data_IF_231122726376
#
_entry.id   IF_231122726376
#
_cell.length_a   1.000
_cell.length_b   1.000
_cell.length_c   1.000
_cell.angle_alpha   90.00
_cell.angle_beta   90.00
_cell.angle_gamma   90.00
#
_symmetry.space_group_name_H-M   'P 1'
#
loop_
_entity.id
_entity.type
_entity.pdbx_description
1 polymer ?
#
# COMPACT_ATOMS: atom_id res chain seq x y z
N UNK A 1 -64.84 -10.04 -12.04
CA UNK A 1 -65.55 -9.33 -11.55
C UNK A 1 -64.50 -8.92 -10.61
N UNK A 2 -64.57 -7.68 -10.19
CA UNK A 2 -63.59 -6.89 -9.29
C UNK A 2 -64.86 -6.58 -7.92
N UNK A 3 -64.16 -6.46 -6.95
CA UNK A 3 -63.64 -4.61 -6.82
C UNK A 3 -62.86 -4.29 -5.95
N UNK A 4 -61.85 -3.22 -5.59
CA UNK A 4 -60.68 -3.00 -5.47
C UNK A 4 -61.33 -2.20 -3.99
N UNK A 5 -60.14 -2.01 -2.93
CA UNK A 5 -59.90 -1.10 -2.19
C UNK A 5 -58.52 -0.92 -0.91
N UNK A 6 -57.79 0.27 -0.67
CA UNK A 6 -58.29 1.22 -1.03
C UNK A 6 -56.71 2.06 -1.05
N UNK A 7 -56.99 3.28 -1.56
CA UNK A 7 -55.97 4.43 -0.98
C UNK A 7 -56.15 5.58 0.27
N UNK A 8 -55.58 5.39 1.32
CA UNK A 8 -55.68 6.34 1.85
C UNK A 8 -54.50 7.12 2.90
N UNK A 9 -53.94 8.28 2.12
CA UNK A 9 -52.96 8.89 2.86
C UNK A 9 -53.40 10.49 3.34
N UNK A 10 -53.93 10.81 4.24
CA UNK A 10 -53.84 11.93 4.66
C UNK A 10 -53.28 12.61 5.70
N UNK A 11 -52.66 13.73 5.70
CA UNK A 11 -52.76 15.28 6.87
C UNK A 11 -51.30 15.89 6.72
N UNK A 12 -50.95 16.54 6.41
CA UNK A 12 -50.67 17.64 7.40
C UNK A 12 -49.08 18.28 7.97
N UNK A 13 -48.50 18.63 7.76
CA UNK A 13 -47.45 19.60 7.93
C UNK A 13 -47.54 20.39 9.64
N UNK A 14 -46.17 20.93 10.37
CA UNK A 14 -46.27 22.11 9.85
C UNK A 14 -44.68 22.23 9.87
N UNK A 15 -43.57 22.55 9.01
CA UNK A 15 -43.65 24.26 9.12
C UNK A 15 -43.13 24.66 10.13
N UNK A 16 -41.71 25.34 10.25
CA UNK A 16 -41.11 26.58 11.74
C UNK A 16 -40.30 27.09 11.15
N UNK A 17 -40.26 28.42 11.35
CA UNK A 17 -39.69 29.69 10.80
C UNK A 17 -38.22 29.52 11.68
N UNK A 18 -37.28 30.44 11.33
CA UNK A 18 -36.61 31.47 11.42
C UNK A 18 -36.38 31.87 13.09
N UNK A 19 -35.13 32.22 13.46
CA UNK A 19 -34.93 33.31 14.02
C UNK A 19 -33.63 34.19 13.82
N UNK A 20 -33.81 35.56 14.40
CA UNK A 20 -32.97 36.75 13.06
C UNK A 20 -31.75 37.16 14.58
N UNK A 21 -31.03 37.65 13.98
CA UNK A 21 -30.44 38.12 15.21
C UNK A 21 -30.11 39.06 14.54
N UNK A 22 -30.23 40.62 15.47
CA UNK A 22 -29.96 41.98 14.99
C UNK A 22 -28.97 42.94 16.17
N UNK A 23 -28.05 43.81 15.51
CA UNK A 23 -27.78 44.36 16.64
C UNK A 23 -25.92 44.28 16.90
N UNK A 24 -25.36 45.51 16.20
CA UNK A 24 -25.27 46.81 15.90
C UNK A 24 -24.34 47.54 16.09
N UNK A 25 -23.87 49.14 15.20
CA UNK A 25 -23.16 49.94 15.99
C UNK A 25 -21.57 49.71 15.64
N UNK A 26 -21.08 50.43 14.35
CA UNK A 26 -20.67 51.85 14.39
C UNK A 26 -19.83 52.31 15.15
N UNK A 27 -18.75 52.51 14.79
CA UNK A 27 -16.94 53.60 15.30
C UNK A 27 -16.57 53.78 14.12
N UNK A 28 -15.68 55.40 14.11
CA UNK A 28 -15.31 55.93 13.31
C UNK A 28 -13.38 55.35 12.89
N UNK A 29 -13.46 55.90 11.51
CA UNK A 29 -11.78 56.07 11.57
C UNK A 29 -10.88 57.07 12.56
N UNK A 30 -10.01 56.80 12.33
CA UNK A 30 -8.90 57.90 12.56
C UNK A 30 -7.20 57.17 11.61
N UNK A 31 -6.88 58.49 10.74
CA UNK A 31 -5.70 58.89 10.45
C UNK A 31 -4.85 58.01 10.37
N UNK A 32 -3.90 58.18 9.46
CA UNK A 32 -2.22 57.66 8.98
C UNK A 32 -1.28 57.96 9.85
N UNK A 33 -0.33 57.04 9.61
CA UNK A 33 1.08 57.71 10.13
C UNK A 33 2.44 56.78 9.54
N UNK A 34 2.91 57.74 8.37
CA UNK A 34 4.08 56.80 7.62
C UNK A 34 5.13 56.21 8.70
N UNK A 35 5.76 55.49 8.71
CA UNK A 35 7.34 55.18 8.54
C UNK A 35 7.62 53.42 8.64
N UNK A 36 8.48 53.10 7.79
CA UNK A 36 9.40 51.91 8.22
C UNK A 36 10.68 52.06 8.53
N UNK A 37 11.84 51.04 8.77
CA UNK A 37 11.90 49.74 8.17
C UNK A 37 12.26 48.55 8.57
N UNK A 38 12.31 47.76 7.83
CA UNK A 38 13.01 46.18 7.87
C UNK A 38 13.09 45.18 9.35
N UNK A 39 13.37 44.09 8.82
CA UNK A 39 13.38 42.47 10.12
C UNK A 39 12.80 42.10 10.59
N UNK A 40 12.14 40.79 10.02
CA UNK A 40 12.01 39.89 10.51
C UNK A 40 11.48 38.72 9.80
N UNK A 41 11.59 37.91 9.30
CA UNK A 41 10.71 36.91 8.45
C UNK A 41 10.21 35.90 9.55
N UNK A 42 9.26 36.08 10.51
CA UNK A 42 8.83 35.57 11.05
C UNK A 42 7.57 34.26 10.21
N UNK A 43 8.47 33.08 9.84
CA UNK A 43 7.44 32.16 9.46
C UNK A 43 5.93 31.44 10.38
N UNK A 44 4.81 32.47 9.90
CA UNK A 44 3.28 32.45 10.43
C UNK A 44 3.33 30.81 10.00
N UNK A 45 2.80 30.08 11.21
CA UNK A 45 2.36 28.65 10.22
C UNK A 45 0.92 29.11 10.53
N UNK A 46 0.25 29.32 9.57
CA UNK A 46 -1.21 28.91 9.41
C UNK A 46 -1.57 27.95 9.28
N UNK A 47 -2.23 27.26 10.21
CA UNK A 47 -2.71 25.78 10.45
C UNK A 47 -4.18 26.43 9.92
N UNK A 48 -4.63 25.86 8.87
CA UNK A 48 -6.01 26.08 8.02
C UNK A 48 -6.48 24.63 8.56
N UNK A 49 -7.25 24.44 9.39
CA UNK A 49 -8.62 23.76 9.64
C UNK A 49 -9.38 24.32 8.97
N UNK A 50 -9.69 23.80 7.86
CA UNK A 50 -11.25 23.68 7.03
C UNK A 50 -11.91 21.87 7.12
N UNK A 51 -12.76 22.33 7.76
CA UNK A 51 -13.60 21.14 8.36
C UNK A 51 -15.05 21.00 6.87
N UNK A 52 -14.87 20.41 5.54
CA UNK A 52 -16.09 20.41 5.15
C UNK A 52 -15.74 19.77 4.01
N UNK A 53 -16.80 18.47 3.24
CA UNK A 53 -16.72 17.80 1.69
C UNK A 53 -15.39 16.66 2.07
N UNK A 54 -15.97 16.15 2.44
CA UNK A 54 -15.40 14.29 2.20
C UNK A 54 -15.72 13.83 0.64
N UNK A 55 -14.65 14.28 -0.07
CA UNK A 55 -13.87 14.20 -1.18
C UNK A 55 -13.50 12.65 -0.90
N UNK A 56 -13.71 11.95 -1.33
CA UNK A 56 -13.19 9.77 -0.61
C UNK A 56 -11.44 10.38 -1.46
N UNK A 57 -10.19 11.45 -1.26
CA UNK A 57 -9.19 10.72 -1.86
C UNK A 57 -8.76 9.66 -1.71
N UNK A 58 -8.36 8.91 -2.82
CA UNK A 58 -7.63 7.62 -3.31
C UNK A 58 -6.75 7.51 -2.38
N UNK A 59 -6.29 6.22 -1.73
CA UNK A 59 -5.86 5.63 -0.88
C UNK A 59 -4.43 5.57 -1.44
N UNK A 60 -4.35 5.50 -3.18
CA UNK A 60 -3.33 5.85 -4.26
C UNK A 60 -3.61 5.01 -5.43
N UNK A 61 -2.50 4.65 -6.38
CA UNK A 61 -2.86 3.88 -7.51
C UNK A 61 -4.13 2.87 -7.88
N UNK A 62 -3.38 1.88 -6.36
CA UNK A 62 -4.36 0.77 -6.39
C UNK A 62 -5.88 0.84 -6.43
N UNK A 63 -6.32 1.72 -5.68
CA UNK A 63 -7.88 2.35 -5.44
C UNK A 63 -8.46 3.16 -6.38
N UNK A 64 -7.65 3.71 -7.39
CA UNK A 64 -7.75 4.80 -8.54
C UNK A 64 -8.35 3.67 -9.75
N UNK A 65 -7.48 2.62 -9.70
CA UNK A 65 -7.53 1.87 -10.74
C UNK A 65 -8.79 1.09 -10.47
N UNK A 66 -9.26 0.40 -9.60
CA UNK A 66 -10.56 -0.24 -9.23
C UNK A 66 -11.94 1.25 -9.15
N UNK A 67 -11.80 2.13 -8.81
CA UNK A 67 -12.86 2.99 -8.96
C UNK A 67 -13.21 3.82 -10.36
N UNK A 68 -11.97 3.78 -10.44
CA UNK A 68 -12.35 4.24 -12.19
C UNK A 68 -12.63 3.49 -13.37
N UNK A 69 -12.15 2.59 -13.28
CA UNK A 69 -12.42 1.27 -14.55
C UNK A 69 -13.34 0.44 -13.94
N UNK A 70 -13.79 0.76 -13.05
CA UNK A 70 -14.84 -0.24 -12.48
C UNK A 70 -15.87 0.34 -11.71
N UNK A 71 -16.39 1.47 -11.73
CA UNK A 71 -17.21 2.14 -10.92
C UNK A 71 -17.95 1.55 -9.77
N UNK A 72 -19.09 0.73 -10.98
CA UNK A 72 -19.92 -1.02 -10.58
C UNK A 72 -19.47 -1.88 -8.87
N UNK A 73 -18.22 -1.97 -9.05
CA UNK A 73 -17.40 -2.72 -8.11
C UNK A 73 -17.10 -2.49 -7.23
N UNK A 74 -17.63 -2.82 -5.75
CA UNK A 74 -17.56 -2.21 -4.77
C UNK A 74 -15.71 -2.94 -3.77
N UNK A 75 -15.14 -2.31 -4.58
CA UNK A 75 -13.95 -2.64 -3.89
C UNK A 75 -13.22 -2.45 -2.52
N UNK A 76 -12.84 -3.70 -1.67
CA UNK A 76 -12.56 -3.68 -0.23
C UNK A 76 -10.72 -3.94 -0.40
N UNK A 77 -9.88 -2.88 -0.03
CA UNK A 77 -8.59 -2.68 0.00
C UNK A 77 -8.07 -3.57 0.82
N UNK A 78 -9.22 -4.35 2.35
CA UNK A 78 -8.67 -4.92 3.29
C UNK A 78 -8.33 -6.14 2.72
N UNK A 79 -8.91 -6.76 1.92
CA UNK A 79 -8.65 -7.94 1.15
C UNK A 79 -7.28 -8.04 -0.19
N UNK A 80 -7.05 -7.25 -0.04
CA UNK A 80 -5.60 -7.01 -1.00
C UNK A 80 -5.85 -6.95 -2.41
N UNK A 81 -5.37 -6.31 -3.10
CA UNK A 81 -5.43 -6.04 -4.66
C UNK A 81 -5.72 -7.26 -5.37
N UNK A 82 -4.90 -8.58 -5.42
CA UNK A 82 -4.91 -9.41 -5.93
C UNK A 82 -5.94 -10.50 -5.88
N UNK A 83 -6.68 -10.22 -4.70
CA UNK A 83 -7.86 -11.29 -4.10
C UNK A 83 -8.99 -10.49 -4.96
N UNK A 84 -8.95 -8.87 -4.77
CA UNK A 84 -9.92 -8.07 -5.39
C UNK A 84 -10.39 -8.12 -6.87
N UNK A 85 -8.77 -8.14 -7.88
CA UNK A 85 -9.00 -8.33 -8.98
C UNK A 85 -9.71 -9.87 -9.21
N UNK A 86 -9.50 -10.67 -8.42
CA UNK A 86 -10.04 -12.40 -9.09
C UNK A 86 -11.44 -12.10 -9.01
N UNK A 87 -11.83 -11.32 -7.03
CA UNK A 87 -12.99 -11.35 -7.25
C UNK A 87 -14.44 -10.17 -8.66
N UNK A 88 -13.21 -8.90 -8.70
CA UNK A 88 -13.67 -8.44 -9.86
C UNK A 88 -14.07 -9.26 -11.37
N UNK A 89 -13.38 -10.21 -11.44
CA UNK A 89 -13.09 -11.29 -12.48
C UNK A 89 -14.25 -12.17 -12.78
N UNK A 90 -14.70 -12.64 -11.29
CA UNK A 90 -15.67 -13.37 -11.33
C UNK A 90 -16.72 -13.07 -10.96
N UNK A 91 -17.13 -11.78 -10.12
CA UNK A 91 -18.38 -11.26 -10.36
C UNK A 91 -19.16 -9.80 -11.13
N UNK A 92 -18.07 -9.17 -11.68
CA UNK A 92 -18.17 -8.16 -12.54
C UNK A 92 -18.16 -8.42 -14.15
N UNK A 93 -16.85 -8.88 -14.24
CA UNK A 93 -16.81 -9.37 -15.41
C UNK A 93 -17.63 -10.87 -16.23
N UNK A 94 -17.20 -11.88 -14.91
CA UNK A 94 -18.06 -12.97 -15.26
C UNK A 94 -16.93 -13.61 -16.29
N UNK A 95 -15.43 -13.62 -16.25
CA UNK A 95 -14.85 -14.58 -16.60
C UNK A 95 -13.76 -15.09 -15.74
N UNK A 96 -13.13 -16.03 -16.37
CA UNK A 96 -12.28 -16.63 -15.42
C UNK A 96 -10.77 -15.70 -15.42
N UNK A 97 -10.33 -15.95 -13.97
CA UNK A 97 -9.13 -14.98 -13.88
C UNK A 97 -7.96 -15.56 -14.55
N UNK A 98 -7.87 -16.54 -14.43
CA UNK A 98 -7.13 -18.03 -14.62
C UNK A 98 -6.92 -17.84 -16.79
N UNK A 99 -7.58 -17.26 -17.08
CA UNK A 99 -7.99 -17.43 -18.78
C UNK A 99 -7.02 -16.27 -19.09
N UNK A 100 -5.86 -17.05 -19.58
CA UNK A 100 -4.90 -15.83 -19.66
C UNK A 100 -4.81 -15.55 -21.21
N UNK A 101 -5.54 -16.01 -21.92
CA UNK A 101 -5.76 -15.69 -23.76
C UNK A 101 -6.87 -14.70 -23.72
N UNK A 102 -7.98 -14.37 -22.85
CA UNK A 102 -8.94 -13.82 -22.49
C UNK A 102 -8.04 -12.23 -22.49
N UNK A 103 -8.43 -11.58 -23.80
CA UNK A 103 -7.89 -9.54 -23.51
C UNK A 103 -8.02 -9.15 -22.48
N UNK A 104 -9.51 -9.39 -21.93
CA UNK A 104 -10.27 -8.43 -20.97
C UNK A 104 -9.74 -8.76 -19.70
N UNK A 105 -9.47 -10.15 -19.59
CA UNK A 105 -8.83 -10.75 -18.38
C UNK A 105 -7.12 -9.95 -18.32
N UNK A 106 -6.26 -10.12 -19.21
CA UNK A 106 -5.16 -9.66 -19.72
C UNK A 106 -4.59 -8.18 -19.56
N UNK A 107 -5.81 -7.33 -20.19
CA UNK A 107 -5.97 -6.30 -19.71
C UNK A 107 -6.22 -5.52 -18.47
N UNK A 108 -7.48 -6.07 -17.51
CA UNK A 108 -7.13 -5.92 -16.59
C UNK A 108 -6.56 -6.36 -15.28
N UNK A 109 -5.42 -7.47 -15.21
CA UNK A 109 -4.15 -7.65 -14.94
C UNK A 109 -2.98 -6.73 -15.57
N UNK A 110 -3.37 -6.50 -16.36
CA UNK A 110 -1.92 -5.21 -16.92
C UNK A 110 -2.35 -4.02 -16.00
N UNK A 111 -3.29 -3.92 -15.97
CA UNK A 111 -3.66 -2.53 -15.46
C UNK A 111 -3.09 -2.82 -13.70
N UNK A 112 -3.96 -3.62 -13.24
CA UNK A 112 -3.60 -3.30 -11.76
C UNK A 112 -1.96 -3.73 -11.54
N UNK A 113 -1.55 -4.59 -12.21
CA UNK A 113 0.35 -4.74 -12.10
C UNK A 113 0.50 -3.02 -12.47
N UNK A 114 0.39 -2.52 -13.31
CA UNK A 114 0.80 -1.08 -13.49
C UNK A 114 0.22 0.05 -12.27
N UNK A 115 -0.57 -0.36 -11.58
CA UNK A 115 -1.52 0.21 -10.71
C UNK A 115 -0.62 -0.05 -9.20
N UNK A 116 -0.18 -1.23 -9.08
CA UNK A 116 0.95 -1.91 -8.00
C UNK A 116 2.31 -1.14 -7.95
N UNK A 117 2.94 -1.01 -9.34
CA UNK A 117 4.35 -0.46 -9.54
C UNK A 117 4.11 1.13 -8.86
N UNK A 118 3.07 1.89 -9.72
CA UNK A 118 2.86 2.92 -9.35
C UNK A 118 2.79 3.18 -7.67
N UNK A 119 1.58 2.62 -6.81
CA UNK A 119 1.62 2.40 -5.69
C UNK A 119 2.80 2.58 -4.99
N UNK A 120 3.99 1.40 -5.34
CA UNK A 120 4.91 1.16 -4.37
C UNK A 120 5.83 2.48 -5.21
N UNK A 121 5.88 3.18 -6.29
CA UNK A 121 7.37 3.89 -6.61
C UNK A 121 6.55 5.21 -5.59
N UNK A 122 5.04 5.79 -5.10
CA UNK A 122 4.35 6.79 -4.55
C UNK A 122 4.45 6.91 -3.22
N UNK A 123 5.07 5.62 -2.71
CA UNK A 123 5.20 5.16 -1.06
C UNK A 123 6.87 5.01 -0.96
N UNK A 124 7.28 4.62 -1.90
CA UNK A 124 9.24 4.16 -1.39
C UNK A 124 9.92 5.48 -1.92
N UNK A 125 9.31 5.91 -3.56
CA UNK A 125 10.32 6.51 -4.25
C UNK A 125 10.80 5.76 -5.17
N UNK A 126 11.74 6.82 -6.02
CA UNK A 126 11.93 5.60 -7.27
C UNK A 126 13.60 5.73 -7.67
N UNK A 127 14.18 6.63 -6.62
CA UNK A 127 15.76 6.96 -6.77
C UNK A 127 16.45 6.02 -5.41
N UNK A 128 17.25 4.76 -6.42
CA UNK A 128 17.67 3.90 -5.69
C UNK A 128 19.55 4.52 -4.71
N UNK A 129 19.71 5.90 -5.33
CA UNK A 129 20.74 6.41 -4.73
C UNK A 129 20.06 7.94 -3.33
N UNK A 130 18.75 7.35 -3.11
CA UNK A 130 18.28 7.95 -1.78
C UNK A 130 18.24 7.46 -0.93
N UNK A 131 19.27 7.80 0.38
CA UNK A 131 19.38 7.42 1.56
C UNK A 131 17.78 7.67 2.56
N UNK A 132 17.16 7.93 2.43
CA UNK A 132 15.85 8.83 2.78
C UNK A 132 14.79 7.48 2.17
N UNK A 133 14.80 7.25 1.08
CA UNK A 133 13.45 6.23 0.39
C UNK A 133 14.53 4.58 1.01
N UNK A 134 15.75 4.62 0.85
CA UNK A 134 16.17 2.82 1.55
C UNK A 134 15.75 2.95 3.30
N UNK A 135 15.96 4.11 3.70
CA UNK A 135 15.92 4.31 5.34
C UNK A 135 14.44 3.88 5.69
N UNK A 136 13.05 4.42 4.75
CA UNK A 136 11.93 4.25 5.03
C UNK A 136 11.36 2.94 4.39
N UNK A 137 12.25 2.32 3.78
CA UNK A 137 12.17 0.65 3.47
C UNK A 137 12.15 -0.16 4.57
N UNK A 138 13.49 0.22 5.19
CA UNK A 138 13.93 -0.62 6.40
C UNK A 138 13.09 -0.03 7.92
N UNK A 139 12.70 1.00 8.04
CA UNK A 139 11.35 1.23 9.00
C UNK A 139 10.02 0.43 8.51
N UNK A 140 10.06 0.10 7.39
CA UNK A 140 8.47 -0.48 6.82
C UNK A 140 8.93 -2.12 7.05
N UNK A 141 9.96 -2.27 6.95
CA UNK A 141 10.33 -3.99 6.97
C UNK A 141 10.31 -4.15 8.82
N UNK A 142 10.39 -3.19 9.33
CA UNK A 142 11.09 -3.34 10.96
C UNK A 142 12.30 -4.34 11.02
N UNK A 143 13.12 -3.65 10.39
CA UNK A 143 14.99 -3.37 10.67
C UNK A 143 15.39 -2.91 11.11
N UNK A 144 16.60 -2.88 11.23
CA UNK A 144 18.00 -1.91 11.37
C UNK A 144 18.13 -0.92 10.67
N UNK A 145 17.97 0.56 10.88
CA UNK A 145 17.88 1.53 9.83
C UNK A 145 19.14 2.05 9.70
N UNK A 146 19.96 1.93 9.15
CA UNK A 146 21.71 2.53 8.94
C UNK A 146 21.79 3.92 8.31
N UNK A 147 22.94 4.70 8.47
CA UNK A 147 23.44 6.21 8.03
C UNK A 147 23.68 5.96 6.54
N UNK A 148 24.08 4.59 6.02
CA UNK A 148 24.39 4.64 4.75
C UNK A 148 22.96 4.07 3.46
N UNK A 149 23.51 4.36 2.09
CA UNK A 149 22.55 3.43 1.13
C UNK A 149 22.65 2.30 0.82
N UNK A 150 24.15 2.17 0.85
CA UNK A 150 24.78 0.31 0.70
C UNK A 150 24.51 0.15 2.13
N UNK A 151 24.55 0.10 3.10
CA UNK A 151 24.51 -0.49 4.39
C UNK A 151 22.48 -1.14 4.32
N UNK A 152 21.93 0.12 4.01
CA UNK A 152 20.07 -0.56 3.97
C UNK A 152 19.90 -1.13 3.12
N UNK A 153 20.49 -1.35 1.69
CA UNK A 153 20.95 -2.13 0.70
C UNK A 153 20.99 -3.43 0.87
N UNK A 154 21.99 -3.35 1.83
CA UNK A 154 21.54 -4.87 2.18
C UNK A 154 21.11 -5.62 3.42
N UNK A 155 20.68 -4.89 4.27
CA UNK A 155 19.34 -5.08 4.94
C UNK A 155 18.52 -5.61 4.11
N UNK A 156 18.02 -4.82 3.48
CA UNK A 156 16.37 -4.97 2.79
C UNK A 156 16.65 -6.31 1.58
N UNK A 157 18.29 -6.50 1.09
CA UNK A 157 18.44 -7.77 0.14
C UNK A 157 18.35 -8.94 1.22
N UNK A 158 18.85 -8.88 1.98
CA UNK A 158 18.67 -10.15 3.43
C UNK A 158 17.58 -10.21 4.00
N UNK A 159 16.35 -9.49 3.52
CA UNK A 159 14.91 -9.84 4.02
C UNK A 159 14.11 -9.57 2.62
N UNK A 160 13.14 -11.37 2.85
CA UNK A 160 12.59 -11.70 1.29
C UNK A 160 11.27 -11.44 2.25
N UNK A 161 10.63 -10.73 1.44
CA UNK A 161 9.37 -10.23 1.64
C UNK A 161 8.57 -10.48 0.21
N UNK A 162 7.25 -10.41 0.03
CA UNK A 162 6.46 -10.45 -1.26
C UNK A 162 5.97 -8.78 -0.91
N UNK A 163 6.36 -8.59 -2.38
CA UNK A 163 6.54 -6.83 -2.59
C UNK A 163 5.07 -6.41 -3.42
N UNK A 164 4.02 -7.62 -2.92
CA UNK A 164 2.83 -7.09 -3.17
C UNK A 164 1.67 -7.00 -1.45
N UNK A 165 2.47 -7.57 -1.04
CA UNK A 165 2.03 -6.89 0.37
C UNK A 165 3.27 -5.99 1.12
N UNK A 166 4.46 -5.75 0.84
CA UNK A 166 4.92 -4.62 0.77
C UNK A 166 4.22 -2.76 0.28
N UNK A 167 3.40 -3.18 -0.11
CA UNK A 167 2.80 -2.25 -1.33
C UNK A 167 2.21 -1.90 -0.77
N UNK A 168 1.03 -2.85 -0.06
CA UNK A 168 -0.24 -2.68 0.21
C UNK A 168 0.13 -2.87 2.16
N UNK A 169 0.81 -2.75 2.63
CA UNK A 169 1.20 -3.05 4.32
C UNK A 169 0.96 -1.69 4.89
N UNK A 170 0.06 -1.68 5.53
CA UNK A 170 -0.51 -0.86 6.68
C UNK A 170 0.62 0.22 7.51
N UNK A 171 0.97 1.19 8.17
CA UNK A 171 1.77 1.71 8.68
C UNK A 171 1.48 0.96 10.04
N UNK A 172 2.40 0.55 10.79
CA UNK A 172 2.52 -0.21 11.73
C UNK A 172 2.55 -1.65 11.53
N UNK A 173 1.96 -1.91 11.11
CA UNK A 173 2.06 -3.84 10.19
C UNK A 173 3.40 -3.93 9.10
N UNK A 174 4.24 -4.12 9.75
CA UNK A 174 5.34 -4.71 8.56
C UNK A 174 5.07 -6.31 7.76
N UNK A 175 5.02 -6.58 6.56
CA UNK A 175 4.67 -7.54 6.10
C UNK A 175 5.52 -8.89 6.48
N UNK A 176 4.77 -9.96 5.97
CA UNK A 176 5.47 -11.47 6.53
C UNK A 176 6.75 -11.41 5.99
N UNK A 177 7.84 -11.75 6.49
CA UNK A 177 9.12 -11.80 6.41
C UNK A 177 9.53 -13.32 6.40
N UNK A 178 10.13 -13.77 4.97
CA UNK A 178 10.29 -15.39 5.00
C UNK A 178 11.90 -15.65 5.21
N UNK A 179 12.38 -16.68 5.82
CA UNK A 179 13.45 -17.01 5.76
C UNK A 179 14.93 -17.26 4.82
N UNK A 180 14.04 -17.16 3.46
CA UNK A 180 14.55 -18.00 2.31
C UNK A 180 13.82 -17.24 0.95
N UNK A 181 14.68 -16.99 -0.20
CA UNK A 181 13.83 -16.60 -1.23
C UNK A 181 12.73 -17.75 -1.99
N UNK A 182 13.44 -19.29 -1.45
CA UNK A 182 12.18 -20.52 -1.77
C UNK A 182 10.98 -20.39 -0.61
N UNK A 183 11.23 -20.27 0.79
CA UNK A 183 9.83 -19.78 1.70
C UNK A 183 8.76 -18.35 0.50
N UNK A 184 9.88 -17.28 0.41
CA UNK A 184 9.11 -16.53 -0.40
C UNK A 184 8.66 -16.85 -1.59
N UNK A 185 9.20 -17.89 -2.59
CA UNK A 185 8.52 -18.28 -3.80
C UNK A 185 7.17 -19.36 -3.63
N UNK A 186 7.51 -20.27 -2.60
CA UNK A 186 6.11 -21.34 -2.19
C UNK A 186 5.21 -20.40 -1.82
N UNK A 187 5.26 -18.95 -0.92
CA UNK A 187 4.43 -18.49 -0.31
C UNK A 187 3.50 -17.73 -2.13
N UNK A 188 4.47 -17.14 -2.70
CA UNK A 188 3.74 -16.31 -3.59
C UNK A 188 3.40 -16.94 -4.58
N UNK A 189 3.83 -18.31 -4.94
CA UNK A 189 3.05 -18.76 -5.92
C UNK A 189 1.44 -19.55 -5.33
N UNK A 190 1.70 -19.84 -3.96
CA UNK A 190 0.18 -20.46 -3.30
C UNK A 190 -0.83 -19.52 -3.01
N UNK A 191 -0.16 -17.93 -2.97
CA UNK A 191 -1.22 -17.28 -2.86
C UNK A 191 -1.34 -16.61 -4.33
N UNK A 192 -0.71 -16.50 -5.11
CA UNK A 192 -0.89 -15.99 -6.46
C UNK A 192 -0.49 -14.61 -6.56
N UNK A 193 0.33 -14.14 -5.48
CA UNK A 193 0.42 -12.64 -5.49
C UNK A 193 1.75 -12.14 -6.04
N UNK A 194 1.81 -12.46 -7.44
CA UNK A 194 2.98 -12.04 -8.44
C UNK A 194 3.27 -10.50 -8.50
N UNK A 195 4.41 -9.78 -8.33
CA UNK A 195 4.64 -8.66 -8.43
C UNK A 195 4.77 -8.86 -9.74
N UNK A 196 4.50 -7.51 -10.49
CA UNK A 196 5.60 -7.58 -11.93
C UNK A 196 6.82 -7.77 -11.99
N UNK A 197 7.63 -8.03 -12.41
CA UNK A 197 9.22 -8.55 -12.67
C UNK A 197 9.41 -7.41 -13.59
N UNK A 198 9.06 -7.52 -14.47
CA UNK A 198 9.02 -7.22 -15.92
C UNK A 198 8.18 -5.43 -16.32
N UNK A 199 8.32 -4.29 -15.82
CA UNK A 199 7.22 -3.16 -16.07
C UNK A 199 8.31 -2.27 -16.46
N UNK A 200 7.17 -1.58 -17.19
CA UNK A 200 8.18 -0.34 -18.21
C UNK A 200 7.94 0.83 -17.08
N UNK A 201 7.39 0.94 -16.29
CA UNK A 201 7.13 1.72 -15.23
C UNK A 201 8.03 1.71 -13.77
N UNK A 202 8.92 0.17 -14.07
CA UNK A 202 9.29 0.09 -12.78
C UNK A 202 10.76 0.26 -12.55
N UNK A 203 10.99 1.34 -11.54
CA UNK A 203 12.11 2.10 -11.56
C UNK A 203 13.25 1.70 -10.51
N UNK A 204 14.20 1.98 -10.76
CA UNK A 204 15.56 1.71 -10.29
C UNK A 204 15.04 1.38 -8.67
N UNK A 205 14.80 1.95 -7.88
CA UNK A 205 14.53 1.46 -6.39
C UNK A 205 13.86 0.25 -6.55
N UNK A 206 12.58 0.05 -7.12
CA UNK A 206 11.92 -1.31 -7.26
C UNK A 206 12.58 -2.35 -8.16
N UNK A 207 13.40 -2.02 -8.69
CA UNK A 207 13.91 -2.71 -9.29
C UNK A 207 15.04 -3.62 -8.44
N UNK A 208 15.58 -3.01 -7.40
CA UNK A 208 16.63 -3.59 -6.61
C UNK A 208 16.25 -4.48 -5.60
N UNK A 209 14.47 -4.72 -5.35
CA UNK A 209 14.16 -5.32 -4.65
C UNK A 209 13.22 -6.95 -5.38
N UNK A 210 13.39 -6.90 -6.57
CA UNK A 210 12.82 -8.17 -7.72
C UNK A 210 13.57 -9.14 -6.91
N UNK A 211 12.93 -10.54 -6.57
CA UNK A 211 13.28 -11.26 -6.27
C UNK A 211 12.88 -12.66 -7.48
N UNK A 212 13.25 -13.54 -7.76
CA UNK A 212 13.59 -14.80 -8.58
C UNK A 212 12.35 -15.50 -8.36
N UNK A 213 10.87 -15.83 -8.19
CA UNK A 213 9.76 -16.52 -7.62
C UNK A 213 9.79 -17.34 -8.06
N UNK A 214 10.08 -17.26 -9.59
CA UNK A 214 9.99 -19.12 -10.84
C UNK A 214 10.83 -19.71 -10.69
N UNK A 215 12.28 -19.34 -10.04
CA UNK A 215 13.55 -20.27 -10.14
C UNK A 215 14.79 -19.30 -8.77
N UNK A 216 13.88 -19.85 -7.66
CA UNK A 216 14.75 -19.44 -6.79
C UNK A 216 15.91 -19.53 -6.66
N UNK A 217 16.79 -18.83 -5.77
CA UNK A 217 18.18 -19.13 -6.13
C UNK A 217 18.24 -19.90 -4.23
N UNK A 218 19.18 -21.45 -4.75
CA UNK A 218 19.07 -22.41 -3.51
C UNK A 218 20.17 -21.61 -2.91
N UNK A 219 21.16 -20.82 -3.00
CA UNK A 219 22.51 -21.05 -2.61
C UNK A 219 22.23 -19.62 -0.73
N UNK A 220 21.05 -19.26 -0.98
CA UNK A 220 20.79 -18.68 0.48
C UNK A 220 20.68 -20.18 1.97
N UNK A 221 20.50 -21.31 1.78
CA UNK A 221 20.84 -22.51 2.64
C UNK A 221 21.12 -21.74 3.79
N UNK A 222 20.68 -21.45 4.63
CA UNK A 222 20.74 -20.52 5.96
C UNK A 222 22.39 -21.66 6.64
N UNK A 223 23.25 -20.90 7.09
CA UNK A 223 24.86 -21.19 7.23
C UNK A 223 24.30 -22.52 8.39
N UNK A 224 24.93 -23.58 7.96
CA UNK A 224 25.77 -24.66 8.21
C UNK A 224 24.85 -24.84 9.55
N UNK A 225 23.90 -26.11 9.53
CA UNK A 225 23.45 -27.37 10.73
C UNK A 225 25.02 -27.97 11.06
N UNK A 226 25.48 -27.54 11.61
CA UNK A 226 26.71 -28.23 12.37
C UNK A 226 26.23 -29.68 12.49
N UNK A 227 26.78 -30.59 11.43
CA UNK A 227 27.06 -32.15 11.62
C UNK A 227 27.78 -32.66 12.82
N UNK A 228 27.00 -32.87 14.00
CA UNK A 228 27.80 -33.49 15.01
C UNK A 228 29.08 -34.42 14.39
N UNK A 229 30.03 -34.18 14.94
CA UNK A 229 31.50 -35.14 14.62
C UNK A 229 31.41 -35.86 15.09
N UNK A 230 31.43 -37.17 14.50
CA UNK A 230 31.40 -38.96 14.53
C UNK A 230 32.51 -38.70 15.33
N UNK A 231 32.38 -38.93 16.52
CA UNK A 231 34.06 -39.59 17.77
C UNK A 231 34.47 -40.42 17.39
N UNK A 232 36.01 -40.57 16.88
CA UNK A 232 36.70 -41.91 17.07
C UNK A 232 36.33 -42.45 18.24
N UNK A 233 36.20 -43.60 17.66
CA UNK A 233 36.09 -44.97 19.42
C UNK A 233 38.28 -44.97 19.12
N UNK A 234 38.58 -44.87 20.43
CA UNK A 234 39.33 -45.71 20.75
C UNK A 234 39.15 -46.56 21.75
N UNK A 235 39.37 -48.01 21.28
CA UNK A 235 39.57 -48.78 22.27
C UNK A 235 41.00 -48.55 23.26
N UNK A 236 40.71 -49.17 24.26
CA UNK A 236 41.49 -49.87 25.16
C UNK A 236 40.91 -50.12 26.01
N UNK A 237 40.57 -51.49 26.56
CA UNK A 237 41.02 -51.94 28.03
C UNK A 237 41.04 -51.70 29.05
N UNK A 238 39.74 -52.23 30.51
CA UNK A 238 40.23 -53.50 31.75
C UNK A 238 39.39 -53.39 32.37
N UNK A 239 39.41 -54.77 33.18
CA UNK A 239 38.57 -55.42 34.35
C UNK A 239 37.55 -55.75 34.30
N UNK A 240 37.01 -56.46 34.09
CA UNK A 240 37.92 -58.19 34.65
C UNK A 240 37.02 -59.27 33.70
#
# INVERSE_FOLDING_TARGET
MSPPLAMSMLSSIPSIRAARWCGGSVFQAFAAFSTGPTLLKAKKASGSSDAGAKGTQSRGPIETFFRKTYPDFDYKWERGAVKEWRRLCETVLRLDPNDKKNEVVKKSWRGLQTAMVRQFNRRYGTDDQSLDAWQGLCMRLDISVPDSVKACRKLVDQTHVNLVDLTEAKDGAPPEKFDSEAALSVYTRTTEQFFPREHAEAKPLLRALLRHINNPNASHRGRRECKPKRGKKSDLALFD
#
